data_IF_773492821813
#
_entry.id   IF_773492821813
#
_cell.length_a   1.000
_cell.length_b   1.000
_cell.length_c   1.000
_cell.angle_alpha   90.00
_cell.angle_beta   90.00
_cell.angle_gamma   90.00
#
_symmetry.space_group_name_H-M   'P 1'
#
loop_
_entity.id
_entity.type
_entity.pdbx_description
1 polymer ?
#
# COMPACT_ATOMS: atom_id res chain seq x y z
N UNK A 1 18.48 7.12 -11.51
CA UNK A 1 17.45 6.59 -10.22
C UNK A 1 16.71 5.80 -10.66
N UNK A 2 16.51 4.47 -11.36
CA UNK A 2 15.01 3.53 -12.11
C UNK A 2 14.30 3.49 -10.51
N UNK A 3 13.89 4.38 -10.61
CA UNK A 3 12.91 4.21 -9.24
C UNK A 3 11.61 3.41 -9.69
N UNK A 4 11.13 2.07 -9.59
CA UNK A 4 10.17 1.58 -9.71
C UNK A 4 8.82 2.02 -8.50
N UNK A 5 8.52 2.98 -8.58
CA UNK A 5 7.73 3.28 -7.32
C UNK A 5 6.42 2.80 -7.48
N UNK A 6 6.19 1.13 -6.52
CA UNK A 6 5.33 0.81 -6.67
C UNK A 6 4.11 1.66 -5.37
N UNK A 7 3.49 2.90 -5.40
CA UNK A 7 2.34 2.99 -4.58
C UNK A 7 1.27 2.45 -4.22
N UNK A 8 1.14 2.10 -2.80
CA UNK A 8 0.30 1.68 -2.34
C UNK A 8 -0.57 3.28 -1.44
N UNK A 9 -1.42 3.73 -1.58
CA UNK A 9 -1.99 4.53 -0.70
C UNK A 9 -3.49 4.56 -0.47
N UNK A 10 -4.14 4.68 0.52
CA UNK A 10 -5.42 4.69 1.30
C UNK A 10 -5.17 6.34 1.67
N UNK A 11 -7.03 6.65 1.02
CA UNK A 11 -7.46 7.58 2.02
C UNK A 11 -7.27 8.97 1.66
N UNK A 12 -5.66 9.63 0.95
CA UNK A 12 -6.00 11.25 1.05
C UNK A 12 -4.93 11.41 -0.83
N UNK A 13 -6.02 11.25 -1.40
CA UNK A 13 -5.98 12.53 -2.87
C UNK A 13 -4.81 12.43 -3.81
N UNK A 14 -5.59 11.96 -5.10
CA UNK A 14 -5.42 12.20 -6.46
C UNK A 14 -3.61 13.09 -6.43
N UNK A 15 -3.79 13.90 -5.70
CA UNK A 15 -2.70 15.28 -5.61
C UNK A 15 -1.67 14.87 -4.38
N UNK A 16 -1.85 14.09 -3.69
CA UNK A 16 -0.88 13.27 -2.95
C UNK A 16 0.09 12.55 -3.82
N UNK A 17 0.17 11.89 -5.04
CA UNK A 17 1.06 10.92 -5.44
C UNK A 17 1.97 12.00 -6.63
N UNK A 18 1.85 13.06 -6.47
CA UNK A 18 2.08 13.92 -7.43
C UNK A 18 3.38 14.92 -6.93
N UNK A 19 3.33 14.85 -5.50
CA UNK A 19 4.51 15.97 -4.59
C UNK A 19 5.72 15.14 -4.44
N UNK A 20 5.42 13.79 -3.59
CA UNK A 20 6.20 13.06 -2.99
C UNK A 20 7.05 12.23 -4.23
N UNK A 21 6.29 11.73 -5.07
CA UNK A 21 7.03 11.35 -6.70
C UNK A 21 7.68 12.07 -7.47
N UNK A 22 7.39 13.65 -7.28
CA UNK A 22 8.28 14.46 -8.46
C UNK A 22 9.52 15.17 -7.00
N UNK A 23 9.25 14.59 -5.89
CA UNK A 23 10.43 15.17 -4.77
C UNK A 23 11.48 14.19 -5.14
N UNK A 24 10.95 12.74 -5.31
CA UNK A 24 11.69 11.42 -5.62
C UNK A 24 12.01 11.48 -6.81
N UNK A 25 11.82 12.48 -8.00
CA UNK A 25 12.67 12.47 -9.57
C UNK A 25 11.36 11.94 -10.39
N UNK A 26 10.37 11.86 -10.06
CA UNK A 26 9.62 11.16 -11.27
C UNK A 26 8.62 11.96 -11.80
N UNK A 27 8.95 12.41 -13.16
CA UNK A 27 8.23 13.09 -14.13
C UNK A 27 6.88 12.86 -14.48
N UNK A 28 6.41 11.86 -14.24
CA UNK A 28 5.27 10.92 -15.22
C UNK A 28 4.53 10.65 -13.87
N UNK A 29 3.36 10.49 -14.13
CA UNK A 29 2.12 9.65 -13.50
C UNK A 29 2.41 7.94 -13.50
N UNK A 30 2.05 7.31 -12.08
CA UNK A 30 2.48 5.93 -12.08
C UNK A 30 1.06 5.43 -12.52
N UNK A 31 1.36 4.63 -13.53
CA UNK A 31 -0.44 4.25 -13.65
C UNK A 31 -1.44 3.36 -12.84
N UNK A 32 -2.13 3.17 -12.72
CA UNK A 32 -3.24 2.56 -11.75
C UNK A 32 -3.02 1.14 -12.67
N UNK A 33 -3.36 0.14 -11.75
CA UNK A 33 -2.96 -1.25 -11.24
C UNK A 33 -3.87 -1.78 -12.71
N UNK A 34 -5.34 -1.37 -12.77
CA UNK A 34 -6.31 -1.44 -13.52
C UNK A 34 -5.98 -1.27 -15.01
N UNK A 35 -4.88 -0.26 -15.30
CA UNK A 35 -4.49 0.46 -16.31
C UNK A 35 -3.25 -0.10 -17.18
N UNK A 36 -2.56 -0.67 -16.17
CA UNK A 36 -1.01 -1.19 -16.55
C UNK A 36 -0.91 -2.62 -17.11
N UNK A 37 -1.20 -3.00 -18.57
CA UNK A 37 -1.46 -4.10 -19.35
C UNK A 37 0.10 -4.42 -19.73
N UNK A 38 1.32 -3.28 -20.40
CA UNK A 38 2.32 -3.97 -21.15
C UNK A 38 2.78 -3.80 -20.38
N UNK A 39 4.07 -4.93 -20.40
CA UNK A 39 5.18 -5.01 -19.43
C UNK A 39 5.88 -4.03 -19.27
N UNK A 40 5.91 -3.14 -20.41
CA UNK A 40 7.38 -2.50 -20.11
C UNK A 40 6.65 -0.43 -19.32
N UNK A 41 5.45 -1.24 -19.27
CA UNK A 41 4.16 -0.31 -18.63
C UNK A 41 4.21 -0.59 -16.50
N UNK A 42 4.45 -1.73 -16.48
CA UNK A 42 4.88 -2.45 -15.23
C UNK A 42 5.97 -2.30 -14.58
N UNK A 43 7.32 -2.03 -15.56
CA UNK A 43 8.59 -1.74 -15.27
C UNK A 43 8.80 -0.84 -15.18
N UNK A 44 7.57 0.40 -15.37
CA UNK A 44 7.64 1.92 -14.94
C UNK A 44 7.45 2.37 -13.32
N UNK A 45 6.69 1.34 -12.83
CA UNK A 45 5.73 1.69 -11.70
C UNK A 45 4.32 0.90 -12.01
N UNK A 46 3.74 0.97 -10.64
CA UNK A 46 2.11 0.42 -10.65
C UNK A 46 1.48 0.96 -9.63
N UNK A 47 0.75 1.32 -9.71
CA UNK A 47 -0.39 2.27 -8.86
C UNK A 47 -1.78 1.23 -8.00
N UNK A 48 -1.66 0.23 -7.03
CA UNK A 48 -2.24 -0.38 -6.49
C UNK A 48 -3.24 0.28 -5.51
N UNK A 49 -3.19 1.88 -4.92
CA UNK A 49 -4.03 1.92 -4.29
C UNK A 49 -5.54 2.10 -4.55
N UNK A 50 -6.40 2.00 -3.60
CA UNK A 50 -7.62 1.47 -3.68
C UNK A 50 -8.41 2.83 -2.43
N UNK A 51 -9.02 3.22 -3.11
CA UNK A 51 -10.30 4.48 -2.30
C UNK A 51 -11.11 3.53 -1.55
N UNK A 52 -11.67 3.99 0.02
CA UNK A 52 -11.61 3.41 1.15
C UNK A 52 -10.95 1.75 1.81
N UNK A 53 -10.42 1.47 1.04
CA UNK A 53 -8.93 0.07 1.85
C UNK A 53 -8.54 0.44 2.87
N UNK A 54 -8.62 -0.92 3.36
CA UNK A 54 -7.75 -0.65 4.90
C UNK A 54 -7.05 -1.76 4.96
N UNK A 55 -6.63 -2.25 5.98
CA UNK A 55 -5.61 -3.16 6.65
C UNK A 55 -5.97 -4.46 6.79
N UNK A 56 -7.65 -4.62 7.23
CA UNK A 56 -8.38 -5.42 7.54
C UNK A 56 -9.08 -5.33 6.18
N UNK A 57 -9.68 -6.92 6.00
CA UNK A 57 -10.35 -7.10 4.43
C UNK A 57 -11.96 -6.04 4.51
N UNK A 58 -12.73 -6.36 5.81
CA UNK A 58 -13.80 -5.83 5.75
C UNK A 58 -13.90 -4.22 6.00
N UNK A 59 -13.05 -3.42 6.36
CA UNK A 59 -12.46 -2.20 6.31
C UNK A 59 -12.84 -1.99 5.10
N UNK A 60 -14.06 -0.49 5.01
CA UNK A 60 -14.34 0.02 3.82
C UNK A 60 -15.46 -0.88 2.66
N UNK A 61 -16.06 -1.54 3.50
CA UNK A 61 -16.67 -2.37 2.62
C UNK A 61 -18.21 -1.62 2.62
N UNK A 62 -18.29 -0.71 3.38
CA UNK A 62 -19.78 0.05 3.37
C UNK A 62 -19.75 1.14 2.33
N UNK A 63 -18.49 1.58 1.38
CA UNK A 63 -18.51 2.49 0.65
C UNK A 63 -18.70 1.23 -0.56
N UNK A 64 -18.44 0.52 -1.03
CA UNK A 64 -18.92 -0.12 -2.73
C UNK A 64 -17.57 -0.90 -2.31
N UNK A 65 -17.38 -1.17 -4.10
CA UNK A 65 -16.12 -1.91 -4.32
C UNK A 65 -15.13 -1.17 -4.17
N UNK A 66 -13.77 -2.25 -3.17
CA UNK A 66 -12.34 -2.12 -2.79
C UNK A 66 -11.89 -2.54 -2.96
N UNK A 67 -10.20 -2.25 -3.29
CA UNK A 67 -8.83 -3.34 -2.93
C UNK A 67 -8.39 -3.32 -1.54
N UNK A 68 -8.86 -4.23 -0.82
CA UNK A 68 -7.89 -4.54 0.23
C UNK A 68 -6.71 -4.20 0.31
N UNK A 69 -5.61 -4.29 1.17
CA UNK A 69 -4.82 -4.34 1.52
C UNK A 69 -3.98 -5.42 1.02
N UNK A 70 -4.24 -6.83 1.40
CA UNK A 70 -4.33 -8.25 1.11
C UNK A 70 -4.34 -7.76 -0.78
N UNK A 71 -6.08 -7.67 -0.96
CA UNK A 71 -6.06 -7.43 -2.44
C UNK A 71 -5.25 -7.18 -3.34
N UNK A 72 -4.58 -5.98 -2.50
CA UNK A 72 -3.42 -5.06 -3.35
C UNK A 72 -2.13 -5.98 -3.31
N UNK A 73 -1.65 -6.59 -2.18
CA UNK A 73 -0.63 -7.37 -2.36
C UNK A 73 -0.24 -8.49 -3.15
N UNK A 74 -2.13 -9.15 -3.44
CA UNK A 74 -1.78 -9.87 -4.40
C UNK A 74 -1.73 -9.65 -5.85
N UNK A 75 -2.53 -8.24 -5.95
CA UNK A 75 -2.21 -7.93 -7.57
C UNK A 75 -0.78 -7.46 -7.57
N UNK A 76 0.35 -7.24 -6.33
CA UNK A 76 1.45 -7.41 -6.64
C UNK A 76 2.17 -8.34 -7.38
N UNK A 77 2.11 -9.46 -6.65
CA UNK A 77 2.20 -10.97 -6.58
C UNK A 77 1.79 -11.00 -8.87
N UNK A 78 0.56 -10.88 -8.91
CA UNK A 78 0.66 -10.72 -10.18
C UNK A 78 1.78 -9.94 -11.41
N UNK A 79 1.61 -9.00 -10.96
CA UNK A 79 2.78 -7.82 -11.50
C UNK A 79 4.11 -8.71 -11.56
N UNK A 80 4.82 -9.04 -10.10
CA UNK A 80 5.50 -9.71 -10.55
C UNK A 80 5.17 -11.39 -11.17
N UNK A 81 5.01 -11.62 -11.72
CA UNK A 81 4.23 -12.74 -12.66
C UNK A 81 4.66 -12.55 -13.94
N UNK A 82 4.54 -10.79 -14.52
CA UNK A 82 4.27 -10.26 -15.17
C UNK A 82 5.80 -10.16 -15.63
N UNK A 83 6.38 -9.08 -14.79
CA UNK A 83 8.21 -9.10 -14.93
C UNK A 83 8.72 -10.54 -14.75
N UNK A 84 8.47 -11.61 -14.13
CA UNK A 84 9.30 -12.83 -14.31
C UNK A 84 9.01 -13.06 -16.00
N UNK A 85 7.91 -13.26 -17.02
CA UNK A 85 7.78 -13.95 -17.94
C UNK A 85 8.56 -12.55 -18.66
N UNK A 86 8.26 -11.25 -18.92
CA UNK A 86 9.07 -10.41 -19.30
C UNK A 86 10.77 -10.48 -19.10
N UNK A 87 11.58 -11.13 -17.87
CA UNK A 87 12.76 -11.35 -17.99
C UNK A 87 13.05 -12.63 -18.18
N UNK A 88 11.90 -13.32 -18.82
CA UNK A 88 12.02 -14.52 -19.59
C UNK A 88 12.23 -15.97 -18.70
N UNK A 89 11.59 -15.68 -17.28
CA UNK A 89 11.84 -16.58 -16.36
C UNK A 89 13.51 -16.48 -15.32
N UNK A 90 14.58 -15.10 -15.66
CA UNK A 90 15.40 -14.90 -14.94
C UNK A 90 14.72 -14.58 -13.36
N UNK A 91 14.84 -15.20 -12.32
CA UNK A 91 14.66 -14.56 -11.11
C UNK A 91 15.96 -13.77 -10.25
N UNK A 92 17.09 -14.07 -11.37
CA UNK A 92 18.30 -13.29 -10.78
C UNK A 92 18.11 -12.45 -10.77
N UNK A 93 17.57 -11.90 -12.06
CA UNK A 93 17.61 -10.34 -12.70
C UNK A 93 16.34 -9.79 -12.31
N UNK A 94 15.36 -10.73 -12.03
CA UNK A 94 14.39 -9.51 -11.69
C UNK A 94 14.13 -9.84 -9.97
N UNK A 95 15.03 -10.30 -8.90
CA UNK A 95 15.16 -9.80 -8.03
C UNK A 95 15.93 -8.67 -7.56
N UNK A 96 16.68 -8.39 -8.39
CA UNK A 96 18.24 -7.51 -9.01
C UNK A 96 16.67 -6.17 -9.00
N UNK A 97 16.13 -6.26 -10.00
CA UNK A 97 15.34 -5.56 -10.43
C UNK A 97 14.56 -4.99 -8.97
N UNK A 98 13.97 -5.81 -8.83
CA UNK A 98 12.52 -5.40 -7.28
C UNK A 98 13.56 -5.12 -6.41
N UNK A 99 15.35 -5.64 -6.17
CA UNK A 99 15.80 -4.90 -4.76
C UNK A 99 15.91 -3.22 -4.99
N UNK A 100 16.35 -2.62 -6.35
CA UNK A 100 16.16 -1.03 -6.89
C UNK A 100 14.96 -0.35 -6.32
N UNK A 101 14.13 -0.51 -6.63
CA UNK A 101 12.97 -0.83 -6.58
C UNK A 101 12.56 0.15 -4.92
N UNK A 102 11.37 1.45 -5.02
CA UNK A 102 11.22 1.83 -3.60
C UNK A 102 9.06 1.02 -3.73
N UNK A 103 8.97 0.71 -2.91
CA UNK A 103 7.46 0.47 -2.24
C UNK A 103 6.93 1.58 -1.26
N UNK A 104 6.44 2.12 -1.59
CA UNK A 104 5.70 3.42 -0.66
C UNK A 104 3.69 2.46 -0.61
N UNK A 105 3.40 2.80 1.13
CA UNK A 105 2.57 1.97 1.64
C UNK A 105 2.31 3.05 2.89
N UNK A 106 1.15 3.57 2.56
CA UNK A 106 0.23 4.46 3.36
C UNK A 106 -1.21 4.13 3.48
N UNK A 107 -1.32 3.19 4.75
CA UNK A 107 -2.19 2.37 5.12
C UNK A 107 -2.81 2.83 6.73
N UNK A 108 -4.18 2.30 7.05
CA UNK A 108 -4.38 2.30 8.49
C UNK A 108 -5.60 3.51 9.00
N UNK A 109 -5.39 4.41 8.03
CA UNK A 109 -6.21 5.56 8.16
C UNK A 109 -7.84 5.01 8.49
N UNK A 110 -8.00 4.68 7.27
CA UNK A 110 -9.53 3.99 7.04
C UNK A 110 -9.89 3.08 7.64
N UNK A 111 -9.21 1.66 8.64
CA UNK A 111 -9.21 0.86 9.31
C UNK A 111 -9.79 1.91 10.75
N UNK A 112 -9.59 2.59 11.05
CA UNK A 112 -10.66 3.51 12.06
C UNK A 112 -11.59 4.39 11.09
N UNK A 113 -11.61 5.19 10.44
CA UNK A 113 -12.69 6.13 10.08
C UNK A 113 -13.75 5.37 9.68
N UNK A 114 -13.27 4.27 8.38
CA UNK A 114 -14.66 3.24 7.74
C UNK A 114 -14.47 1.81 8.45
N UNK A 115 -13.78 1.78 10.10
CA UNK A 115 -14.43 0.43 10.48
C UNK A 115 -14.58 0.80 11.65
N UNK A 116 -13.66 1.53 12.77
CA UNK A 116 -13.39 1.19 14.46
C UNK A 116 -14.73 1.99 14.78
N UNK A 117 -14.64 3.03 13.81
CA UNK A 117 -15.31 4.54 14.65
C UNK A 117 -16.61 4.51 14.17
N UNK A 118 -16.97 3.13 13.25
CA UNK A 118 -18.31 2.69 12.65
C UNK A 118 -19.19 1.87 12.75
N UNK A 119 -19.68 2.46 14.20
CA UNK A 119 -20.33 1.02 15.24
C UNK A 119 -21.41 0.96 14.71
N UNK A 120 -22.25 1.22 13.47
CA UNK A 120 -23.62 1.08 12.72
C UNK A 120 -23.30 0.01 11.70
N UNK A 121 -21.93 -0.07 11.17
CA UNK A 121 -22.13 -1.40 10.25
C UNK A 121 -20.82 -2.49 10.92
N UNK A 122 -20.11 -2.18 11.68
CA UNK A 122 -18.94 -2.86 12.34
C UNK A 122 -18.80 -3.00 13.70
N UNK A 123 -18.19 -4.15 14.46
CA UNK A 123 -18.54 -4.73 15.56
C UNK A 123 -16.73 -4.52 16.15
N UNK A 124 -16.11 -3.61 15.31
CA UNK A 124 -14.55 -3.68 15.87
C UNK A 124 -14.44 -2.85 17.19
N UNK A 125 -15.14 -1.96 17.32
CA UNK A 125 -14.97 -1.08 18.55
C UNK A 125 -15.72 -1.97 19.26
N UNK A 126 -16.75 -2.96 19.80
CA UNK A 126 -16.60 -3.52 20.85
C UNK A 126 -15.92 -4.39 20.91
N UNK A 127 -15.50 -5.44 19.97
CA UNK A 127 -14.58 -6.25 19.94
C UNK A 127 -12.87 -5.67 20.84
N UNK A 128 -12.35 -4.64 20.27
CA UNK A 128 -11.79 -4.42 20.69
C UNK A 128 -11.24 -3.00 21.55
N UNK A 129 -10.28 -2.48 21.82
CA UNK A 129 -10.16 -1.84 22.96
C UNK A 129 -9.17 -0.76 21.84
N UNK A 130 -8.85 0.47 21.50
CA UNK A 130 -8.25 1.24 21.03
C UNK A 130 -6.78 0.76 20.48
N UNK A 131 -6.09 0.49 21.66
CA UNK A 131 -5.14 -0.17 21.78
C UNK A 131 -4.72 -1.61 21.48
N UNK A 132 -5.83 -2.15 21.39
CA UNK A 132 -5.88 -3.69 20.77
C UNK A 132 -6.38 -3.27 19.38
N UNK A 133 -7.07 -2.84 19.25
CA UNK A 133 -7.20 -2.86 17.79
C UNK A 133 -6.09 -2.05 16.71
N UNK A 134 -4.89 -1.70 17.51
CA UNK A 134 -3.98 -0.40 16.99
C UNK A 134 -2.92 -2.20 16.70
N UNK A 135 -2.94 -3.08 17.91
CA UNK A 135 -2.18 -3.91 18.16
C UNK A 135 -2.31 -5.11 16.58
N UNK A 136 -3.38 -5.41 16.38
CA UNK A 136 -3.72 -6.41 15.45
C UNK A 136 -3.30 -5.94 13.91
N UNK A 137 -4.05 -4.17 13.93
CA UNK A 137 -3.62 -3.73 12.99
C UNK A 137 -1.80 -3.80 12.47
N UNK A 138 -1.68 -4.07 13.31
CA UNK A 138 -0.10 -3.45 13.14
C UNK A 138 0.68 -5.37 12.50
N UNK A 139 0.26 -6.05 13.39
CA UNK A 139 0.53 -7.81 13.32
C UNK A 139 0.33 -7.94 11.49
N UNK A 140 -1.12 -7.30 10.96
CA UNK A 140 -1.89 -8.24 9.82
C UNK A 140 -1.36 -7.26 8.70
N UNK A 141 -0.69 -5.83 9.02
CA UNK A 141 -0.34 -4.55 8.39
C UNK A 141 1.52 -5.81 8.24
N UNK A 142 1.84 -5.99 9.40
CA UNK A 142 3.12 -6.61 9.35
C UNK A 142 3.72 -8.03 8.33
N UNK A 143 2.50 -8.60 8.19
CA UNK A 143 2.02 -9.90 7.34
C UNK A 143 1.98 -9.34 6.18
N UNK A 144 1.36 -8.56 5.43
CA UNK A 144 0.99 -8.32 4.25
C UNK A 144 2.09 -7.78 3.97
N UNK A 145 3.51 -6.86 4.38
CA UNK A 145 4.90 -6.26 4.08
C UNK A 145 5.69 -7.96 4.02
N UNK A 146 5.33 -8.45 5.17
CA UNK A 146 6.27 -10.29 4.83
C UNK A 146 5.91 -11.30 3.67
N UNK A 147 5.22 -11.14 2.70
CA UNK A 147 4.63 -11.51 1.89
C UNK A 147 5.07 -10.69 0.90
N UNK A 148 5.10 -9.16 0.91
CA UNK A 148 6.07 -8.46 -0.13
C UNK A 148 7.36 -8.86 -0.14
N UNK A 149 8.17 -9.14 1.05
CA UNK A 149 9.23 -9.48 0.61
C UNK A 149 9.48 -10.84 0.18
N UNK A 150 8.61 -11.63 0.72
CA UNK A 150 8.79 -13.15 0.03
C UNK A 150 9.02 -12.87 -1.52
N UNK A 151 8.25 -12.00 -2.29
CA UNK A 151 8.00 -11.96 -3.57
C UNK A 151 9.15 -10.71 -3.76
N UNK A 152 10.32 -10.41 -3.52
CA UNK A 152 11.44 -9.78 -3.80
C UNK A 152 11.38 -8.42 -3.65
N UNK A 153 10.65 -7.69 -2.83
CA UNK A 153 10.38 -6.57 -2.11
C UNK A 153 11.12 -6.44 -0.83
N UNK A 154 12.24 -4.73 -1.05
CA UNK A 154 13.35 -4.88 -0.37
C UNK A 154 13.08 -3.48 0.58
N UNK A 155 12.75 -2.29 -0.55
CA UNK A 155 12.81 -0.98 0.42
C UNK A 155 10.80 -0.64 0.29
N UNK A 156 10.95 -0.83 1.62
CA UNK A 156 9.36 0.08 1.87
C UNK A 156 9.46 0.77 2.75
N UNK A 157 8.90 2.05 2.37
CA UNK A 157 8.07 3.54 2.99
C UNK A 157 6.85 2.99 3.35
N UNK A 158 7.00 3.29 4.79
CA UNK A 158 5.51 3.02 5.69
C UNK A 158 5.20 4.38 6.48
N UNK A 159 3.79 4.67 5.93
CA UNK A 159 2.87 5.89 6.74
C UNK A 159 1.84 4.89 6.91
N UNK A 160 2.35 4.69 8.00
CA UNK A 160 0.92 4.09 8.89
C UNK A 160 0.33 5.10 9.92
N UNK A 161 -0.87 5.79 9.92
CA UNK A 161 -1.66 6.48 10.25
C UNK A 161 -1.62 6.15 11.77
N UNK A 162 -0.44 6.32 12.91
CA UNK A 162 -0.65 6.23 14.21
C UNK A 162 -1.20 7.31 14.81
N UNK A 163 -2.44 6.71 15.51
CA UNK A 163 -3.66 7.87 15.90
C UNK A 163 -3.37 8.20 17.36
N UNK A 164 -2.40 7.55 17.91
CA UNK A 164 -1.33 7.80 19.29
C UNK A 164 -0.22 9.01 19.19
N UNK A 165 -0.40 9.81 18.14
CA UNK A 165 0.80 11.42 18.34
C UNK A 165 0.07 12.26 17.61
N UNK A 166 -0.76 12.91 18.10
CA UNK A 166 -0.90 14.44 18.18
C UNK A 166 0.38 15.11 19.07
N UNK A 167 1.60 15.16 18.37
CA UNK A 167 2.46 16.33 19.23
C UNK A 167 2.09 17.15 18.81
N UNK A 168 1.39 17.93 19.40
CA UNK A 168 2.32 19.86 19.61
C UNK A 168 3.38 19.72 19.86
N UNK A 169 4.27 20.43 18.67
CA UNK A 169 5.53 21.13 18.65
C UNK A 169 5.51 22.42 19.64
N UNK A 170 6.62 21.80 20.24
CA UNK A 170 6.96 22.49 21.61
C UNK A 170 7.34 24.07 20.99
N UNK A 171 6.72 24.85 21.22
CA UNK A 171 7.26 26.56 21.19
C UNK A 171 8.55 26.40 22.24
N UNK A 172 9.43 27.10 21.33
CA UNK A 172 10.63 27.47 22.35
C UNK A 172 12.20 26.87 22.19
#
# INVERSE_FOLDING_TARGET
MHACILTYISARVYIGITRPARLLGFQNFIPPFARARAPREVLRGVNFASGAAGIREETGNNLGDHASLSQQVTNFGNVVQVMLRYFRGDTSLLNSYLGRCIFFSGMGSNDYLNNYFMSNFYTTSSDYTPKAFASVLLQDYANQLAKMYTMGARKVVRDVGRADRVHTLPAG
#
